data_IF_611966567081
#
_entry.id   IF_611966567081
#
_cell.length_a   1.000
_cell.length_b   1.000
_cell.length_c   1.000
_cell.angle_alpha   90.00
_cell.angle_beta   90.00
_cell.angle_gamma   90.00
#
_symmetry.space_group_name_H-M   'P 1'
#
loop_
_entity.id
_entity.type
_entity.pdbx_description
1 polymer ?
#
# COMPACT_ATOMS: atom_id res chain seq x y z
N UNK A 1 16.91 10.44 -6.57
CA UNK A 1 15.49 9.46 -6.95
C UNK A 1 14.87 10.67 -5.59
N UNK A 2 13.79 11.28 -5.89
CA UNK A 2 13.22 12.26 -4.87
C UNK A 2 11.96 11.04 -4.25
N UNK A 3 11.94 10.74 -3.27
CA UNK A 3 11.06 10.07 -2.22
C UNK A 3 9.92 11.17 -1.60
N UNK A 4 8.93 10.42 -2.10
CA UNK A 4 7.49 10.92 -1.58
C UNK A 4 6.94 10.98 -0.46
N UNK A 5 6.51 11.60 -0.09
CA UNK A 5 5.87 12.07 1.19
C UNK A 5 4.88 10.35 2.04
N UNK A 6 4.03 9.98 0.66
CA UNK A 6 3.12 8.73 0.18
C UNK A 6 4.00 7.88 0.07
N UNK A 7 5.32 7.23 -0.27
CA UNK A 7 6.42 6.25 -0.70
C UNK A 7 7.08 6.17 1.47
N UNK A 8 7.29 7.08 1.88
CA UNK A 8 7.80 7.60 3.73
C UNK A 8 6.80 6.89 4.28
N UNK A 9 5.39 7.49 4.04
CA UNK A 9 4.17 6.25 4.75
C UNK A 9 4.13 5.30 4.38
N UNK A 10 4.12 4.96 3.12
CA UNK A 10 3.87 3.30 2.80
C UNK A 10 4.99 2.60 3.48
N UNK A 11 6.41 3.10 3.63
CA UNK A 11 7.57 2.04 3.99
C UNK A 11 7.45 1.93 5.52
N UNK A 12 7.09 3.05 6.06
CA UNK A 12 6.65 3.08 7.75
C UNK A 12 5.58 2.19 8.11
N UNK A 13 4.37 1.89 7.38
CA UNK A 13 3.47 1.19 7.72
C UNK A 13 3.67 -0.27 7.43
N UNK A 14 4.74 -0.18 6.83
CA UNK A 14 4.97 -2.08 6.69
C UNK A 14 5.54 -2.11 7.22
N UNK A 15 6.55 -1.47 7.38
CA UNK A 15 7.78 -1.64 8.78
C UNK A 15 7.02 -2.23 9.99
N UNK A 16 5.97 -1.22 10.38
CA UNK A 16 4.93 -1.53 11.74
C UNK A 16 4.34 -3.04 11.40
N UNK A 17 3.64 -2.82 10.04
CA UNK A 17 3.29 -4.64 9.97
C UNK A 17 4.02 -5.58 10.42
N UNK A 18 5.20 -5.58 9.43
CA UNK A 18 5.80 -6.63 10.09
C UNK A 18 6.17 -6.94 11.28
N UNK A 19 6.76 -5.60 11.80
CA UNK A 19 6.85 -6.23 13.48
C UNK A 19 5.69 -6.37 14.32
N UNK A 20 4.73 -6.47 13.68
CA UNK A 20 3.55 -6.26 14.73
C UNK A 20 3.32 -7.79 14.05
N UNK A 21 3.35 -8.31 12.93
CA UNK A 21 3.56 -9.71 12.71
C UNK A 21 4.51 -10.73 13.06
N UNK A 22 5.74 -10.30 13.37
CA UNK A 22 6.96 -11.51 14.18
C UNK A 22 6.46 -10.90 15.63
N UNK A 23 5.69 -10.07 15.90
CA UNK A 23 5.55 -9.90 17.54
C UNK A 23 4.48 -10.72 18.15
N UNK A 24 3.28 -10.35 17.36
CA UNK A 24 1.85 -10.72 17.49
C UNK A 24 1.41 -11.94 17.01
N UNK A 25 1.74 -12.72 15.40
CA UNK A 25 1.16 -13.07 14.60
C UNK A 25 0.70 -12.49 13.68
N UNK A 26 0.28 -13.07 12.27
CA UNK A 26 -0.34 -12.59 10.82
C UNK A 26 -2.07 -12.13 11.08
N UNK A 27 -2.39 -12.88 12.39
CA UNK A 27 -3.80 -13.00 12.71
C UNK A 27 -4.25 -12.42 13.36
N UNK A 28 -3.49 -11.53 14.48
CA UNK A 28 -3.83 -10.47 15.42
C UNK A 28 -4.36 -9.71 14.73
N UNK A 29 -5.13 -9.31 15.38
CA UNK A 29 -6.32 -7.69 14.84
C UNK A 29 -5.36 -6.57 14.46
N UNK A 30 -4.44 -6.34 15.53
CA UNK A 30 -3.34 -5.05 15.24
C UNK A 30 -2.78 -5.47 13.85
N UNK A 31 -2.08 -6.61 13.31
CA UNK A 31 -1.60 -6.78 12.21
C UNK A 31 -2.74 -7.06 11.18
N UNK A 32 -3.67 -7.65 11.09
CA UNK A 32 -4.95 -7.37 9.71
C UNK A 32 -5.08 -5.78 10.04
N UNK A 33 -5.79 -4.70 10.92
CA UNK A 33 -5.63 -3.47 11.03
C UNK A 33 -4.44 -2.72 10.10
N UNK A 34 -2.89 -3.30 10.88
CA UNK A 34 -1.94 -2.68 9.75
C UNK A 34 -2.25 -3.02 8.17
N UNK A 35 -2.10 -4.34 7.81
CA UNK A 35 -2.10 -4.63 6.75
C UNK A 35 -3.14 -3.77 5.69
N UNK A 36 -4.72 -3.58 6.34
CA UNK A 36 -5.80 -3.24 5.52
C UNK A 36 -5.40 -1.33 5.40
N UNK A 37 -4.77 -0.64 6.36
CA UNK A 37 -4.39 0.52 6.08
C UNK A 37 -3.07 0.57 5.28
N UNK A 38 -2.32 -0.54 5.23
CA UNK A 38 -1.26 -0.34 3.90
C UNK A 38 -1.32 -0.74 2.74
N UNK A 39 -2.65 -1.24 2.52
CA UNK A 39 -3.21 -1.23 1.59
C UNK A 39 -3.88 -0.25 1.18
N UNK A 40 -4.71 0.30 1.66
CA UNK A 40 -5.34 1.79 1.37
C UNK A 40 -3.69 2.69 0.69
N UNK A 41 -2.97 2.91 1.34
CA UNK A 41 -1.65 3.82 0.95
C UNK A 41 -1.04 3.07 -0.34
N UNK A 42 -1.12 1.67 -0.24
CA UNK A 42 -0.88 1.52 -2.08
C UNK A 42 -1.56 1.53 -2.90
N UNK A 43 -2.58 1.42 -2.91
CA UNK A 43 -4.14 1.96 -3.51
C UNK A 43 -4.03 3.33 -4.16
N UNK A 44 -3.25 4.44 -3.12
CA UNK A 44 -3.21 5.45 -3.08
C UNK A 44 -2.12 6.00 -4.00
N UNK A 45 -1.38 5.02 -3.55
CA UNK A 45 0.14 5.35 -4.32
C UNK A 45 -0.06 5.00 -5.85
N UNK A 46 -0.67 3.99 -6.35
CA UNK A 46 -0.93 3.14 -7.09
C UNK A 46 -2.00 4.08 -7.61
N UNK A 47 -3.03 4.31 -7.71
CA UNK A 47 -3.71 5.51 -8.02
C UNK A 47 -2.79 6.82 -8.76
N UNK A 48 -1.89 7.65 -7.90
CA UNK A 48 -1.54 8.96 -8.49
C UNK A 48 -0.43 8.18 -9.24
N UNK A 49 0.10 6.84 -9.19
CA UNK A 49 1.07 6.39 -10.73
C UNK A 49 0.05 5.81 -11.79
N UNK A 50 -1.34 5.88 -11.91
CA UNK A 50 -2.23 5.20 -12.56
C UNK A 50 -2.29 6.26 -13.11
N UNK A 51 -2.48 8.16 -12.23
CA UNK A 51 -2.94 9.32 -12.76
C UNK A 51 -1.33 9.60 -13.78
N UNK A 52 -0.34 9.39 -13.20
CA UNK A 52 0.67 9.83 -14.59
C UNK A 52 0.76 8.21 -15.99
N UNK A 53 -0.12 7.30 -15.76
CA UNK A 53 -0.03 6.73 -16.83
C UNK A 53 -1.79 6.63 -17.57
N UNK A 54 -2.78 7.63 -17.15
CA UNK A 54 -3.57 8.02 -17.57
C UNK A 54 -3.05 8.12 -18.95
N UNK A 55 -2.25 8.28 -19.32
CA UNK A 55 -1.71 8.35 -20.83
C UNK A 55 -1.29 6.79 -21.08
N UNK A 56 -1.65 5.63 -20.35
CA UNK A 56 -1.57 4.37 -20.32
C UNK A 56 -2.69 3.52 -20.06
N UNK A 57 -3.60 4.24 -20.51
CA UNK A 57 -5.23 3.88 -21.25
C UNK A 57 -5.67 2.44 -21.24
N UNK A 58 -6.82 2.26 -20.45
CA UNK A 58 -7.27 0.79 -20.94
C UNK A 58 -7.01 -0.38 -20.25
N UNK A 59 -5.93 -0.61 -19.22
CA UNK A 59 -5.49 -2.12 -18.99
C UNK A 59 -6.16 -2.85 -17.72
N UNK A 60 -6.71 -2.09 -17.39
CA UNK A 60 -7.55 -2.84 -16.42
C UNK A 60 -9.35 -2.92 -16.43
N UNK A 61 -10.13 -2.47 -16.98
CA UNK A 61 -11.31 -2.48 -17.66
C UNK A 61 -12.22 -3.89 -17.98
N UNK A 62 -10.98 -4.60 -18.05
CA UNK A 62 -11.36 -6.53 -18.89
C UNK A 62 -10.91 -7.50 -17.75
N UNK A 63 -10.64 -7.38 -16.46
CA UNK A 63 -10.56 -8.09 -15.49
C UNK A 63 -11.24 -8.52 -14.38
N UNK A 64 -12.97 -8.14 -15.31
CA UNK A 64 -14.37 -8.63 -14.52
C UNK A 64 -14.69 -10.19 -15.03
#
# INVERSE_FOLDING_TARGET
>A
MNITRLEIKINFKRNRMIRSGIKKGLNHPDTIRLSQQLDKLLNEYQKGKFYRSIHHIAYLQCLG
#
